data_IF_553037274979
#
_entry.id   IF_553037274979
#
_cell.length_a   1.000
_cell.length_b   1.000
_cell.length_c   1.000
_cell.angle_alpha   90.00
_cell.angle_beta   90.00
_cell.angle_gamma   90.00
#
_symmetry.space_group_name_H-M   'P 1'
#
loop_
_entity.id
_entity.type
_entity.pdbx_description
1 polymer ?
#
# COMPACT_ATOMS: atom_id res chain seq x y z
N UNK A 1 52.65 -10.50 -8.42
CA UNK A 1 51.69 -9.47 -7.41
C UNK A 1 50.20 -8.32 -7.52
N UNK A 2 50.25 -8.09 -9.57
CA UNK A 2 48.99 -8.01 -10.04
C UNK A 2 47.48 -8.86 -9.84
N UNK A 3 47.91 -10.18 -9.79
CA UNK A 3 46.48 -10.91 -9.42
C UNK A 3 46.12 -10.49 -8.20
N UNK A 4 46.76 -10.74 -7.00
CA UNK A 4 46.47 -10.13 -5.70
C UNK A 4 45.46 -9.37 -5.43
N UNK A 5 46.16 -7.77 -5.74
CA UNK A 5 45.42 -6.73 -6.29
C UNK A 5 44.06 -6.68 -6.86
N UNK A 6 43.83 -7.54 -8.44
CA UNK A 6 42.83 -7.95 -8.91
C UNK A 6 41.41 -8.73 -8.06
N UNK A 7 42.43 -9.77 -7.66
CA UNK A 7 41.21 -10.08 -6.24
C UNK A 7 40.53 -9.48 -5.36
N UNK A 8 41.44 -8.60 -4.51
CA UNK A 8 40.98 -7.69 -3.75
C UNK A 8 40.08 -6.67 -4.14
N UNK A 9 40.47 -5.90 -5.57
CA UNK A 9 39.12 -5.04 -6.14
C UNK A 9 37.86 -5.42 -6.50
N UNK A 10 38.25 -6.72 -7.33
CA UNK A 10 36.84 -7.84 -7.76
C UNK A 10 35.76 -7.45 -6.31
N UNK A 11 36.75 -8.37 -4.97
CA UNK A 11 36.27 -8.77 -3.78
C UNK A 11 35.71 -7.58 -3.45
N UNK A 12 36.31 -6.18 -3.22
CA UNK A 12 35.74 -5.14 -3.03
C UNK A 12 34.41 -4.09 -3.88
N UNK A 13 34.50 -4.57 -4.47
CA UNK A 13 33.48 -3.76 -5.86
C UNK A 13 31.84 -4.47 -5.56
N UNK A 14 32.55 -6.12 -5.42
CA UNK A 14 31.35 -7.49 -5.10
C UNK A 14 30.61 -7.03 -3.53
N UNK A 15 31.26 -7.12 -2.50
CA UNK A 15 31.10 -6.42 -1.28
C UNK A 15 30.29 -5.29 -1.27
N UNK A 16 30.84 -4.60 -2.23
CA UNK A 16 29.62 -2.69 -2.25
C UNK A 16 28.80 -3.01 -2.59
N UNK A 17 28.30 -4.14 -3.64
CA UNK A 17 27.15 -3.86 -4.68
C UNK A 17 26.03 -4.92 -3.61
N UNK A 18 26.13 -5.89 -2.89
CA UNK A 18 25.63 -6.73 -2.04
C UNK A 18 25.56 -5.71 -0.98
N UNK A 19 26.25 -4.87 -0.26
CA UNK A 19 25.78 -4.41 0.97
C UNK A 19 24.47 -3.13 0.15
N UNK A 20 24.57 -2.75 -1.03
CA UNK A 20 23.78 -1.47 -1.98
C UNK A 20 22.27 -2.52 -1.85
N UNK A 21 22.56 -3.96 -2.17
CA UNK A 21 21.02 -4.72 -2.67
C UNK A 21 20.54 -4.60 -1.04
N UNK A 22 21.48 -5.25 0.39
CA UNK A 22 20.73 -5.61 1.18
C UNK A 22 20.00 -4.30 2.03
N UNK A 23 20.66 -2.69 1.84
CA UNK A 23 20.08 -1.59 2.00
C UNK A 23 18.83 -1.36 1.84
N UNK A 24 18.65 -2.06 -0.04
CA UNK A 24 17.88 -1.83 -0.68
C UNK A 24 16.73 -2.73 -0.32
N UNK A 25 16.99 -4.08 -0.04
CA UNK A 25 16.26 -4.80 0.69
C UNK A 25 15.23 -4.94 2.07
N UNK A 26 16.17 -4.45 2.99
CA UNK A 26 15.81 -3.89 4.36
C UNK A 26 15.05 -2.55 4.08
N UNK A 27 15.12 -1.60 3.20
CA UNK A 27 14.10 -0.39 2.93
C UNK A 27 12.35 -1.09 2.60
N UNK A 28 12.78 -2.29 1.89
CA UNK A 28 11.53 -2.89 1.74
C UNK A 28 11.17 -3.93 2.08
N UNK A 29 11.65 -4.36 3.20
CA UNK A 29 11.36 -4.92 3.85
C UNK A 29 11.13 -6.38 3.19
N UNK A 30 12.00 -6.67 2.34
CA UNK A 30 11.89 -7.64 1.68
C UNK A 30 12.18 -9.05 2.92
N UNK A 31 11.43 -10.56 2.48
CA UNK A 31 11.56 -11.21 3.22
C UNK A 31 13.32 -11.96 2.76
N UNK A 32 13.92 -12.13 4.02
CA UNK A 32 15.29 -12.87 3.36
C UNK A 32 15.14 -14.27 2.63
N UNK A 33 15.59 -14.39 1.88
CA UNK A 33 15.46 -16.36 1.25
C UNK A 33 15.88 -15.83 -0.53
N UNK A 34 16.94 -15.59 -0.78
CA UNK A 34 17.45 -15.69 -2.12
C UNK A 34 19.10 -16.42 -2.05
N UNK A 35 19.92 -17.50 -2.44
CA UNK A 35 20.95 -18.05 -2.22
C UNK A 35 21.70 -17.14 -3.38
N UNK A 36 22.96 -16.70 -2.99
CA UNK A 36 24.32 -16.21 -3.63
C UNK A 36 24.06 -16.19 -5.50
N UNK A 37 24.05 -17.16 -5.77
CA UNK A 37 24.08 -18.37 -7.14
C UNK A 37 22.54 -17.52 -8.07
N UNK A 38 21.51 -17.23 -7.20
CA UNK A 38 20.36 -16.56 -8.18
C UNK A 38 20.58 -15.40 -8.51
N UNK A 39 21.68 -14.04 -7.63
CA UNK A 39 22.16 -12.72 -7.94
C UNK A 39 23.38 -12.54 -8.80
N UNK A 40 23.94 -13.42 -9.02
CA UNK A 40 24.72 -13.47 -10.32
C UNK A 40 24.87 -13.17 -11.78
N UNK A 41 23.59 -13.90 -12.09
CA UNK A 41 23.36 -13.04 -13.64
C UNK A 41 22.46 -11.62 -13.56
N UNK A 42 21.74 -11.27 -12.42
CA UNK A 42 21.60 -9.81 -11.87
C UNK A 42 22.58 -9.24 -12.19
N UNK A 43 23.78 -9.22 -11.67
CA UNK A 43 25.07 -8.44 -11.44
C UNK A 43 25.83 -8.51 -12.87
N UNK A 44 25.85 -10.03 -13.47
CA UNK A 44 26.07 -9.67 -14.68
C UNK A 44 25.25 -8.96 -15.92
N UNK A 45 24.15 -8.22 -15.81
CA UNK A 45 23.24 -8.36 -16.48
C UNK A 45 23.76 -6.68 -15.92
N UNK A 46 23.54 -6.21 -15.05
CA UNK A 46 23.62 -4.35 -14.29
C UNK A 46 25.24 -4.44 -14.87
N UNK A 47 26.36 -5.07 -14.90
CA UNK A 47 27.73 -4.84 -15.28
C UNK A 47 27.87 -4.53 -16.85
N UNK A 48 26.95 -5.47 -17.77
CA UNK A 48 26.85 -5.14 -19.10
C UNK A 48 25.80 -4.62 -19.70
N UNK A 49 24.70 -4.09 -18.54
CA UNK A 49 23.77 -2.84 -18.58
C UNK A 49 24.82 -1.41 -18.79
N UNK A 50 25.32 -1.56 -17.66
CA UNK A 50 25.60 -0.21 -17.25
C UNK A 50 26.87 1.24 -18.34
N UNK A 51 27.71 -0.24 -19.27
CA UNK A 51 28.26 0.22 -20.33
C UNK A 51 27.47 0.87 -21.56
N UNK A 52 26.69 0.05 -21.92
CA UNK A 52 25.62 0.48 -22.91
C UNK A 52 24.64 1.04 -22.47
N UNK A 53 24.25 1.75 -21.02
CA UNK A 53 23.54 2.86 -20.99
C UNK A 53 24.04 4.05 -21.06
N UNK A 54 25.52 3.87 -20.60
CA UNK A 54 26.34 4.82 -21.07
C UNK A 54 26.50 5.15 -22.32
N UNK A 55 26.86 4.40 -22.93
CA UNK A 55 27.14 4.82 -24.45
C UNK A 55 25.73 5.11 -24.85
N UNK A 56 24.28 3.67 -25.27
CA UNK A 56 23.33 5.00 -25.03
C UNK A 56 22.39 6.43 -24.97
N UNK A 57 22.99 6.66 -23.48
CA UNK A 57 22.64 8.32 -23.12
C UNK A 57 23.74 9.15 -24.00
N UNK A 58 24.59 8.92 -24.10
CA UNK A 58 25.74 9.67 -24.74
C UNK A 58 25.17 9.78 -26.39
N UNK A 59 24.83 8.53 -27.15
CA UNK A 59 24.43 8.94 -28.06
C UNK A 59 22.93 9.56 -28.59
N UNK A 60 21.83 9.22 -27.72
CA UNK A 60 20.42 9.90 -27.41
C UNK A 60 20.88 11.61 -27.25
N UNK A 61 21.79 11.87 -26.17
CA UNK A 61 22.09 12.98 -25.97
C UNK A 61 22.63 13.68 -27.17
N UNK A 62 23.30 13.27 -27.76
CA UNK A 62 24.17 14.03 -28.85
C UNK A 62 23.58 14.24 -30.20
N UNK A 63 22.11 13.09 -29.88
CA UNK A 63 20.98 13.10 -31.22
C UNK A 63 19.93 14.14 -30.51
N UNK A 64 19.82 14.24 -29.57
CA UNK A 64 18.74 15.45 -28.71
C UNK A 64 19.39 16.75 -28.94
N UNK A 65 21.18 17.06 -28.71
CA UNK A 65 21.60 18.33 -29.05
C UNK A 65 21.66 18.60 -30.20
N UNK A 66 21.81 17.69 -31.30
CA UNK A 66 21.85 18.23 -32.55
C UNK A 66 20.19 19.07 -33.37
N UNK A 67 19.23 18.05 -32.68
CA UNK A 67 17.95 18.10 -33.56
C UNK A 67 17.33 19.37 -32.59
N UNK A 68 17.42 19.54 -31.38
CA UNK A 68 16.17 20.31 -30.29
C UNK A 68 17.05 21.88 -30.92
N UNK A 69 18.10 22.36 -31.54
CA UNK A 69 18.27 23.93 -32.18
C UNK A 69 17.45 24.10 -33.46
N UNK A 70 17.43 23.05 -33.86
CA UNK A 70 16.70 23.12 -35.04
C UNK A 70 14.81 23.34 -34.97
N UNK A 71 14.55 22.84 -34.42
CA UNK A 71 12.94 23.08 -33.72
C UNK A 71 12.44 24.45 -32.56
N UNK A 72 13.42 24.78 -31.74
CA UNK A 72 13.42 26.17 -30.87
C UNK A 72 14.46 26.67 -31.01
N UNK A 73 14.24 28.61 -32.00
CA UNK A 73 14.94 29.53 -31.98
C UNK A 73 15.29 30.08 -30.59
N UNK A 74 14.51 29.67 -29.93
CA UNK A 74 14.53 30.63 -28.44
C UNK A 74 15.71 29.90 -27.45
N UNK A 75 16.75 30.60 -26.78
CA UNK A 75 17.51 29.54 -26.29
C UNK A 75 17.51 29.42 -24.45
N UNK A 76 16.00 29.78 -24.31
CA UNK A 76 15.00 29.13 -22.85
C UNK A 76 14.47 28.23 -23.18
N UNK A 77 13.90 27.92 -24.14
CA UNK A 77 13.08 26.58 -24.43
C UNK A 77 14.38 25.66 -24.40
N UNK A 78 15.31 25.20 -25.28
CA UNK A 78 16.03 24.48 -25.63
C UNK A 78 17.11 24.25 -24.21
N UNK A 79 17.52 25.28 -23.05
CA UNK A 79 17.63 25.03 -21.82
C UNK A 79 16.77 24.31 -21.03
N UNK A 80 15.38 24.76 -21.08
CA UNK A 80 14.58 23.97 -20.14
C UNK A 80 14.26 22.28 -20.80
N UNK A 81 14.11 22.69 -22.08
CA UNK A 81 14.20 20.68 -22.90
C UNK A 81 15.08 19.70 -22.43
N UNK A 82 16.78 20.48 -22.52
CA UNK A 82 18.09 19.35 -22.04
C UNK A 82 17.81 19.35 -20.77
N UNK A 83 17.43 20.20 -19.46
CA UNK A 83 17.20 19.80 -18.25
C UNK A 83 16.09 19.19 -18.21
N UNK A 84 14.79 18.79 -18.55
CA UNK A 84 14.32 18.13 -18.51
C UNK A 84 14.40 16.34 -19.26
N UNK A 85 15.06 16.42 -20.30
CA UNK A 85 15.64 15.27 -20.68
C UNK A 85 16.56 14.84 -20.07
N UNK A 86 17.64 15.37 -19.23
CA UNK A 86 18.40 14.59 -18.42
C UNK A 86 17.41 14.28 -17.12
N UNK A 87 16.51 14.82 -16.78
CA UNK A 87 15.66 14.16 -15.38
C UNK A 87 15.09 13.40 -15.83
N UNK A 88 14.88 13.02 -17.28
CA UNK A 88 14.02 12.11 -17.82
C UNK A 88 14.75 10.58 -17.77
N UNK A 89 16.23 10.76 -18.29
CA UNK A 89 16.97 9.38 -17.96
C UNK A 89 16.88 8.87 -16.87
N UNK A 90 17.33 10.32 -16.16
CA UNK A 90 17.43 9.51 -14.26
C UNK A 90 16.91 9.08 -14.25
N UNK A 91 15.75 9.79 -14.20
CA UNK A 91 14.44 8.88 -13.57
C UNK A 91 14.15 7.16 -14.40
N UNK A 92 14.31 7.38 -15.60
CA UNK A 92 14.07 5.76 -16.00
C UNK A 92 15.00 4.84 -15.31
N UNK A 93 16.33 5.33 -15.33
CA UNK A 93 17.63 4.56 -14.70
C UNK A 93 16.99 4.29 -13.18
N UNK A 94 16.40 5.52 -12.40
CA UNK A 94 16.24 5.06 -11.37
C UNK A 94 15.13 4.32 -10.71
N UNK A 95 13.88 4.62 -11.94
CA UNK A 95 12.78 3.54 -11.64
C UNK A 95 13.98 1.91 -12.15
N UNK A 96 14.43 1.23 -13.11
CA UNK A 96 14.70 0.74 -13.57
C UNK A 96 15.66 -0.41 -12.15
N UNK A 97 16.71 0.29 -11.83
CA UNK A 97 17.03 -0.02 -10.62
C UNK A 97 16.28 -0.02 -9.07
N UNK A 98 15.33 0.69 -8.88
CA UNK A 98 14.12 0.40 -7.71
C UNK A 98 13.60 -0.89 -8.18
N UNK A 99 13.06 -1.16 -8.83
CA UNK A 99 12.24 -2.00 -10.10
C UNK A 99 13.37 -3.53 -10.00
N UNK A 100 14.84 -3.51 -10.08
CA UNK A 100 15.49 -4.37 -10.03
C UNK A 100 16.05 -5.18 -9.09
N UNK A 101 16.85 -4.13 -8.51
CA UNK A 101 17.65 -4.53 -7.01
C UNK A 101 16.62 -5.47 -5.98
N UNK A 102 15.68 -4.56 -5.62
CA UNK A 102 14.95 -5.58 -4.26
C UNK A 102 14.54 -6.64 -4.93
N UNK A 103 14.59 -7.72 -3.92
CA UNK A 103 14.01 -8.87 -4.35
C UNK A 103 12.45 -9.09 -3.43
N UNK A 104 11.97 -8.14 -3.90
CA UNK A 104 10.56 -7.88 -3.89
C UNK A 104 9.48 -7.63 -5.19
N UNK A 105 8.42 -7.87 -5.07
CA UNK A 105 7.58 -7.27 -5.88
C UNK A 105 6.73 -5.78 -5.67
N UNK A 106 7.62 -5.15 -6.44
CA UNK A 106 7.53 -3.64 -6.49
C UNK A 106 6.34 -3.00 -7.35
N UNK A 107 5.22 -2.36 -6.78
CA UNK A 107 4.16 -2.05 -7.82
C UNK A 107 4.66 -1.08 -8.44
N UNK A 108 4.55 -0.61 -9.94
CA UNK A 108 4.86 0.45 -10.92
C UNK A 108 4.75 1.62 -10.26
N UNK A 109 3.72 2.20 -9.94
CA UNK A 109 3.12 3.29 -9.17
C UNK A 109 4.19 3.47 -8.28
N UNK A 110 3.93 3.05 -6.98
CA UNK A 110 4.96 3.99 -5.83
C UNK A 110 6.35 4.09 -6.66
N UNK A 111 7.07 3.17 -7.10
CA UNK A 111 8.25 3.14 -8.16
C UNK A 111 8.43 3.97 -8.90
N UNK A 112 7.75 4.52 -9.61
CA UNK A 112 7.16 6.01 -10.63
C UNK A 112 7.74 6.82 -9.63
N UNK A 113 6.78 7.42 -8.49
CA UNK A 113 7.03 8.39 -7.91
C UNK A 113 8.20 8.14 -7.34
N UNK A 114 8.63 7.18 -6.40
CA UNK A 114 9.68 7.29 -5.77
C UNK A 114 11.03 7.76 -6.18
N UNK A 115 11.29 7.12 -7.90
CA UNK A 115 12.02 7.38 -8.79
C UNK A 115 12.47 8.79 -9.08
N UNK A 116 11.44 9.81 -9.30
CA UNK A 116 10.92 10.88 -10.01
C UNK A 116 11.64 12.20 -8.88
N UNK A 117 11.69 11.13 -7.43
CA UNK A 117 11.83 12.03 -6.33
C UNK A 117 13.73 11.93 -6.53
N UNK A 118 14.22 10.86 -6.61
CA UNK A 118 15.44 10.26 -6.46
C UNK A 118 16.14 11.30 -8.04
N UNK A 119 15.50 10.89 -9.09
CA UNK A 119 16.11 12.17 -9.80
C UNK A 119 16.35 13.05 -10.13
N UNK A 120 14.77 13.68 -9.47
CA UNK A 120 14.86 15.75 -9.18
C UNK A 120 16.28 15.70 -8.13
N UNK A 121 16.45 14.55 -7.34
CA UNK A 121 17.66 15.22 -5.90
C UNK A 121 19.22 15.06 -6.77
N UNK A 122 18.86 14.06 -7.26
CA UNK A 122 20.07 13.60 -8.39
C UNK A 122 20.26 14.99 -9.28
N UNK A 123 19.83 15.44 -9.89
CA UNK A 123 20.08 16.46 -11.03
C UNK A 123 20.66 17.48 -10.16
N UNK A 124 19.66 17.81 -8.89
CA UNK A 124 20.33 18.76 -8.44
C UNK A 124 21.30 19.62 -7.74
N UNK A 125 22.10 17.57 -7.48
CA UNK A 125 22.71 17.40 -6.46
C UNK A 125 24.17 17.56 -7.87
N UNK A 126 23.86 17.22 -8.97
CA UNK A 126 24.77 16.93 -9.91
C UNK A 126 25.26 18.49 -10.55
N UNK A 127 23.93 19.19 -10.44
CA UNK A 127 24.12 21.11 -10.79
C UNK A 127 25.26 21.27 -9.50
N UNK A 128 24.86 20.89 -7.93
CA UNK A 128 25.39 21.39 -7.29
C UNK A 128 27.00 21.33 -6.98
N UNK A 129 27.16 20.22 -7.58
CA UNK A 129 28.68 19.86 -7.49
C UNK A 129 29.71 20.79 -8.76
N UNK A 130 28.73 21.03 -10.20
CA UNK A 130 29.46 21.95 -11.11
C UNK A 130 29.85 23.38 -10.76
N UNK A 131 28.41 23.97 -9.95
CA UNK A 131 28.53 25.06 -9.66
C UNK A 131 30.08 25.93 -8.52
N UNK A 132 29.92 24.53 -7.60
CA UNK A 132 30.84 24.63 -6.59
C UNK A 132 32.33 23.95 -7.44
N UNK A 133 32.30 23.32 -7.96
CA UNK A 133 33.91 23.34 -8.77
C UNK A 133 33.89 24.50 -9.35
N UNK A 134 33.36 25.01 -10.38
CA UNK A 134 33.73 26.35 -10.60
C UNK A 134 33.95 27.59 -9.82
N UNK A 135 33.62 27.66 -8.72
CA UNK A 135 34.05 28.47 -8.06
C UNK A 135 35.29 28.09 -6.53
N UNK A 136 35.09 26.80 -7.03
CA UNK A 136 36.25 26.23 -5.88
C UNK A 136 37.73 26.53 -6.01
N UNK A 137 37.85 26.25 -7.91
CA UNK A 137 39.20 26.33 -8.69
C UNK A 137 39.68 27.86 -8.76
N UNK A 138 38.86 28.42 -8.66
CA UNK A 138 38.93 30.12 -8.35
C UNK A 138 39.82 30.62 -7.31
N UNK A 139 39.20 29.83 -6.01
CA UNK A 139 39.87 29.91 -4.93
C UNK A 139 40.85 28.50 -4.57
N UNK A 140 41.48 28.25 -5.66
CA UNK A 140 42.45 27.13 -5.44
C UNK A 140 44.17 27.50 -4.77
N UNK A 141 44.12 28.77 -5.02
CA UNK A 141 45.27 29.37 -4.21
C UNK A 141 46.03 29.07 -2.71
N UNK A 142 44.76 28.70 -2.07
CA UNK A 142 45.69 28.32 -0.39
C UNK A 142 45.04 26.53 -0.22
N UNK A 143 44.39 25.70 -0.80
CA UNK A 143 44.08 24.91 -0.34
C UNK A 143 44.27 23.51 -1.05
N UNK A 144 44.59 23.78 -2.71
CA UNK A 144 45.24 22.88 -3.35
C UNK A 144 44.37 21.93 -3.69
N UNK A 145 44.71 20.49 -4.51
CA UNK A 145 44.07 19.28 -4.59
C UNK A 145 43.63 18.66 -3.35
N UNK A 146 43.99 18.99 -2.31
CA UNK A 146 43.59 17.98 -1.22
C UNK A 146 42.49 17.89 -0.55
N UNK A 147 42.02 19.25 -0.76
CA UNK A 147 40.41 19.61 -0.86
C UNK A 147 39.26 19.12 -1.31
N UNK A 148 39.77 18.81 -2.55
CA UNK A 148 38.81 18.18 -3.34
C UNK A 148 38.28 16.17 -2.85
N UNK A 149 39.18 15.85 -2.03
CA UNK A 149 39.23 14.41 -1.65
C UNK A 149 38.00 14.28 -0.52
N UNK A 150 37.42 14.93 0.52
CA UNK A 150 36.90 14.91 1.71
C UNK A 150 35.13 16.05 0.62
N UNK A 151 35.47 16.52 0.08
CA UNK A 151 34.32 17.34 -0.66
C UNK A 151 33.75 16.25 -1.78
N UNK A 152 34.71 15.28 -2.77
CA UNK A 152 33.61 14.62 -3.27
C UNK A 152 33.25 13.40 -2.45
N UNK A 153 33.79 12.99 -1.33
CA UNK A 153 32.94 11.89 -0.27
C UNK A 153 32.38 12.48 0.09
N UNK A 154 31.90 13.58 0.87
CA UNK A 154 30.59 14.15 1.22
C UNK A 154 29.38 14.46 -0.38
N UNK A 155 30.02 14.93 -1.28
CA UNK A 155 28.81 14.67 -2.51
C UNK A 155 28.51 13.50 -2.75
N UNK A 156 29.23 12.19 -3.02
CA UNK A 156 29.08 11.26 -2.92
C UNK A 156 27.96 10.71 -1.72
N UNK A 157 28.29 10.75 -0.58
CA UNK A 157 27.55 10.52 0.31
C UNK A 157 26.09 11.19 0.31
N UNK A 158 25.76 12.49 -0.09
CA UNK A 158 24.61 13.32 -0.63
C UNK A 158 24.08 12.94 -2.04
N UNK A 159 24.65 12.13 -2.61
CA UNK A 159 24.12 11.45 -4.01
C UNK A 159 23.32 9.91 -3.02
N UNK A 160 23.77 9.32 -2.62
CA UNK A 160 23.51 7.89 -2.30
C UNK A 160 22.67 8.59 -1.20
N UNK A 161 22.49 9.39 -0.30
CA UNK A 161 20.73 9.75 0.31
C UNK A 161 19.82 10.29 -0.55
N UNK A 162 20.22 10.87 -1.34
CA UNK A 162 19.33 11.19 -2.76
C UNK A 162 18.54 9.74 -3.26
N UNK A 163 19.36 9.03 -3.69
CA UNK A 163 18.82 7.84 -3.61
C UNK A 163 17.90 6.65 -3.05
N UNK A 164 18.76 6.95 -1.35
CA UNK A 164 17.88 5.91 -0.76
C UNK A 164 16.50 6.60 -0.29
N UNK A 165 16.56 7.88 0.11
CA UNK A 165 15.42 8.76 0.53
C UNK A 165 14.64 8.45 -1.24
N UNK A 166 14.90 8.57 -2.14
CA UNK A 166 13.34 8.38 -3.21
C UNK A 166 12.74 6.88 -3.10
N UNK A 167 13.79 5.80 -2.38
CA UNK A 167 13.37 4.63 -2.25
C UNK A 167 12.41 4.27 -0.90
N UNK A 168 12.73 4.75 0.24
CA UNK A 168 12.30 4.87 1.04
C UNK A 168 10.66 5.27 0.79
N UNK A 169 10.45 6.92 0.12
CA UNK A 169 9.50 7.27 -0.59
C UNK A 169 8.76 6.18 -1.03
N UNK A 170 8.83 5.35 -2.20
CA UNK A 170 8.55 4.41 -2.51
C UNK A 170 7.94 3.22 -2.05
N UNK A 171 8.62 3.32 -1.09
CA UNK A 171 8.41 2.04 -0.21
C UNK A 171 7.11 2.70 0.74
N UNK A 172 7.33 3.42 1.36
CA UNK A 172 6.24 4.07 2.55
C UNK A 172 5.18 4.22 1.16
N UNK A 173 4.78 4.54 0.37
CA UNK A 173 3.60 4.33 -0.31
C UNK A 173 3.14 3.20 -1.00
N UNK A 174 4.24 2.31 -1.46
CA UNK A 174 3.80 0.92 -1.74
C UNK A 174 2.86 0.18 -0.57
N UNK A 175 3.45 0.53 1.03
CA UNK A 175 3.17 0.11 2.63
C UNK A 175 2.07 0.06 2.52
N UNK A 176 1.56 1.81 2.57
CA UNK A 176 0.34 2.84 2.88
C UNK A 176 -0.64 1.92 1.82
N UNK A 177 -0.27 1.50 0.19
CA UNK A 177 -1.29 0.95 -0.33
C UNK A 177 -1.84 -0.57 -0.31
N UNK A 178 -0.24 -1.50 0.06
CA UNK A 178 -0.74 -2.76 0.74
C UNK A 178 -1.57 -2.89 2.04
N UNK A 179 -1.86 -1.43 3.32
CA UNK A 179 -2.38 -1.76 4.28
C UNK A 179 -3.66 -1.63 4.26
N UNK A 180 -4.19 -0.10 2.91
CA UNK A 180 -5.51 -0.20 2.62
C UNK A 180 -5.94 -1.81 2.08
N UNK A 181 -5.18 -2.41 1.18
CA UNK A 181 -5.84 -3.47 0.67
C UNK A 181 -5.97 -4.74 1.43
N UNK A 182 -5.46 -4.61 2.81
CA UNK A 182 -5.24 -5.57 3.77
C UNK A 182 -6.39 -5.53 4.70
N UNK A 183 -7.02 -3.94 4.61
CA UNK A 183 -7.72 -3.46 5.46
C UNK A 183 -9.59 -3.87 4.96
N UNK A 184 -9.39 -3.58 3.73
CA UNK A 184 -10.15 -4.06 2.67
C UNK A 184 -10.82 -5.90 3.08
N UNK A 185 -9.85 -6.46 3.19
CA UNK A 185 -9.47 -7.90 2.89
C UNK A 185 -10.18 -8.74 4.36
N UNK A 186 -9.37 -8.00 5.12
CA UNK A 186 -9.75 -8.21 6.49
C UNK A 186 -11.02 -8.10 7.23
N UNK A 187 -11.32 -6.87 6.50
CA UNK A 187 -12.92 -6.51 6.74
C UNK A 187 -14.17 -7.23 6.35
N UNK A 188 -13.78 -7.90 4.79
CA UNK A 188 -14.28 -8.47 4.16
C UNK A 188 -14.37 -10.19 4.71
N UNK A 189 -13.36 -10.43 5.36
CA UNK A 189 -13.18 -11.79 6.07
C UNK A 189 -13.74 -12.15 7.43
N UNK A 190 -13.38 -10.90 8.64
CA UNK A 190 -13.94 -10.93 9.90
C UNK A 190 -15.62 -10.65 9.45
N UNK A 191 -16.49 -10.32 8.35
CA UNK A 191 -17.67 -10.43 8.06
C UNK A 191 -18.05 -11.44 7.67
N UNK A 192 -17.14 -12.92 7.47
CA UNK A 192 -17.71 -14.17 7.18
C UNK A 192 -18.16 -14.97 8.22
N UNK A 193 -17.20 -14.52 9.42
CA UNK A 193 -17.60 -15.49 10.71
C UNK A 193 -18.81 -14.51 12.03
N UNK A 194 -19.95 -14.57 11.68
CA UNK A 194 -20.70 -13.81 12.67
C UNK A 194 -21.64 -15.00 13.11
N UNK A 195 -22.17 -15.06 14.25
CA UNK A 195 -22.70 -16.63 14.68
C UNK A 195 -24.47 -15.54 14.33
N UNK A 196 -25.16 -16.20 12.93
CA UNK A 196 -26.21 -15.64 12.69
C UNK A 196 -26.95 -15.00 14.43
N UNK A 197 -27.33 -16.01 15.50
CA UNK A 197 -27.71 -15.09 16.81
C UNK A 197 -27.27 -13.96 17.10
N UNK A 198 -26.22 -13.39 16.97
CA UNK A 198 -25.55 -12.10 17.01
C UNK A 198 -27.21 -10.70 16.36
N UNK A 199 -27.43 -11.65 15.88
CA UNK A 199 -28.65 -10.45 15.04
C UNK A 199 -29.66 -10.23 16.06
N UNK A 200 -30.07 -11.27 16.85
CA UNK A 200 -30.96 -11.29 17.77
C UNK A 200 -30.52 -10.11 19.14
N UNK A 201 -29.40 -10.71 18.80
CA UNK A 201 -28.95 -9.35 20.48
C UNK A 201 -28.55 -7.74 20.06
N UNK A 202 -28.42 -7.82 18.58
CA UNK A 202 -28.50 -6.19 18.35
C UNK A 202 -29.97 -5.48 18.23
N UNK A 203 -30.89 -6.68 17.36
CA UNK A 203 -32.52 -5.99 17.55
C UNK A 203 -32.79 -5.72 19.08
N UNK A 204 -32.63 -7.00 20.37
CA UNK A 204 -33.02 -6.43 21.67
C UNK A 204 -32.45 -5.16 22.05
N UNK A 205 -31.13 -4.60 21.85
CA UNK A 205 -30.37 -3.91 21.76
C UNK A 205 -30.98 -2.50 21.46
N UNK A 206 -31.85 -2.43 19.87
CA UNK A 206 -32.35 -1.57 19.72
C UNK A 206 -33.90 -1.18 19.80
N UNK A 207 -34.31 -2.80 20.17
CA UNK A 207 -35.80 -2.43 20.77
C UNK A 207 -35.84 -2.16 22.13
N UNK A 208 -35.12 -2.38 23.04
CA UNK A 208 -34.83 -1.31 24.60
C UNK A 208 -34.55 -0.13 24.36
N UNK A 209 -34.02 0.60 23.39
CA UNK A 209 -33.81 1.78 23.13
C UNK A 209 -35.12 1.96 22.68
N UNK A 210 -35.95 1.65 21.89
CA UNK A 210 -36.77 1.80 21.07
C UNK A 210 -38.05 2.15 22.46
N UNK A 211 -38.19 1.26 23.17
CA UNK A 211 -38.90 1.84 24.35
C UNK A 211 -39.04 2.24 25.59
N UNK A 212 -37.90 3.07 25.48
CA UNK A 212 -36.90 4.10 25.95
C UNK A 212 -37.47 5.67 25.39
N UNK A 213 -38.16 5.48 24.13
CA UNK A 213 -38.04 6.48 23.66
C UNK A 213 -37.07 6.92 22.88
N UNK A 214 -35.90 6.26 22.62
CA UNK A 214 -34.86 6.52 22.07
C UNK A 214 -34.65 5.83 20.77
N UNK A 215 -33.15 6.76 19.84
CA UNK A 215 -33.19 6.07 18.49
C UNK A 215 -31.83 5.89 18.66
N UNK A 216 -31.41 4.79 18.18
CA UNK A 216 -29.61 4.18 18.37
C UNK A 216 -28.98 4.20 17.09
N UNK A 217 -27.62 4.50 17.51
CA UNK A 217 -26.23 5.14 16.36
C UNK A 217 -26.15 3.54 16.24
N UNK A 218 -25.55 3.10 14.62
CA UNK A 218 -24.81 2.06 14.72
C UNK A 218 -23.86 1.29 15.46
N UNK A 219 -22.55 2.77 15.72
CA UNK A 219 -22.01 2.81 16.34
C UNK A 219 -21.93 2.37 18.29
N UNK A 220 -22.64 2.60 18.50
CA UNK A 220 -23.63 1.94 20.02
C UNK A 220 -23.85 0.66 20.13
N UNK A 221 -24.43 0.34 18.61
CA UNK A 221 -24.73 -1.12 18.62
C UNK A 221 -23.67 -2.04 18.42
N UNK A 222 -22.94 -1.64 17.72
CA UNK A 222 -21.58 -2.20 17.76
C UNK A 222 -20.85 -2.13 18.91
N UNK A 223 -20.46 -1.62 19.64
CA UNK A 223 -20.14 -1.22 21.11
C UNK A 223 -20.91 -2.38 22.34
N UNK A 224 -21.81 -2.02 22.12
CA UNK A 224 -23.01 -3.16 22.56
C UNK A 224 -22.87 -4.74 22.67
N UNK A 225 -22.88 -4.92 21.42
CA UNK A 225 -22.26 -6.04 21.11
C UNK A 225 -21.17 -7.05 20.94
N UNK A 226 -19.92 -5.95 21.28
CA UNK A 226 -18.50 -6.01 21.16
C UNK A 226 -18.46 -6.60 18.97
N UNK A 227 -19.38 -5.93 18.39
CA UNK A 227 -18.98 -6.51 17.38
C UNK A 227 -17.99 -4.94 16.59
N UNK A 228 -17.35 -5.52 15.38
CA UNK A 228 -16.74 -4.61 14.45
C UNK A 228 -17.68 -3.84 14.03
N UNK A 229 -17.45 -2.13 14.18
CA UNK A 229 -18.53 -1.41 13.38
C UNK A 229 -18.63 -1.86 12.10
N UNK A 230 -18.08 -2.36 11.08
CA UNK A 230 -18.40 -2.70 10.15
C UNK A 230 -19.45 -4.04 9.41
N UNK A 231 -19.08 -5.11 10.71
CA UNK A 231 -20.02 -6.39 10.44
C UNK A 231 -21.75 -5.48 11.22
N UNK A 232 -21.64 -4.56 11.82
CA UNK A 232 -22.88 -3.99 12.55
C UNK A 232 -23.59 -3.46 11.51
N UNK A 233 -22.81 -1.93 10.76
CA UNK A 233 -23.62 -1.97 9.81
C UNK A 233 -24.05 -2.81 8.39
N UNK A 234 -23.67 -3.81 8.54
CA UNK A 234 -23.90 -4.33 7.30
C UNK A 234 -25.38 -5.61 7.98
N UNK A 235 -24.98 -5.71 8.72
CA UNK A 235 -26.10 -6.62 9.60
C UNK A 235 -27.46 -5.47 9.49
N UNK A 236 -26.92 -4.22 10.17
CA UNK A 236 -28.07 -3.12 9.93
C UNK A 236 -28.70 -2.73 8.54
N UNK A 237 -28.23 -2.31 7.80
CA UNK A 237 -28.54 -2.87 6.22
C UNK A 237 -29.07 -4.00 6.04
N UNK A 238 -29.04 -4.91 6.35
CA UNK A 238 -29.97 -6.20 5.84
C UNK A 238 -31.05 -5.51 6.23
N UNK A 239 -30.93 -6.01 7.97
CA UNK A 239 -32.41 -5.27 8.65
C UNK A 239 -33.51 -3.89 8.30
N UNK A 240 -32.38 -2.87 7.39
CA UNK A 240 -33.23 -2.28 6.69
C UNK A 240 -34.18 -2.50 5.31
N UNK A 241 -33.35 -3.41 4.46
CA UNK A 241 -33.75 -4.23 3.57
C UNK A 241 -34.71 -5.05 3.63
N UNK A 242 -34.80 -6.02 4.96
CA UNK A 242 -35.95 -6.53 5.37
C UNK A 242 -37.42 -6.23 6.05
N UNK A 243 -37.11 -4.41 5.79
CA UNK A 243 -37.89 -3.84 6.93
C UNK A 243 -38.45 -3.95 8.22
N UNK A 244 -37.73 -3.80 8.94
CA UNK A 244 -37.43 -4.85 10.22
C UNK A 244 -37.03 -3.43 11.13
N UNK A 245 -35.77 -2.38 10.52
CA UNK A 245 -35.27 -1.13 10.90
C UNK A 245 -35.22 -0.22 9.62
N UNK A 246 -35.81 0.85 10.16
CA UNK A 246 -35.76 2.41 9.77
C UNK A 246 -34.65 3.15 10.01
N UNK A 247 -33.83 3.56 8.70
CA UNK A 247 -32.99 5.06 9.11
C UNK A 247 -33.92 5.92 9.47
N UNK A 248 -33.78 6.90 10.84
CA UNK A 248 -34.39 8.64 10.50
C UNK A 248 -33.69 9.23 9.66
N UNK A 249 -32.03 9.50 9.35
CA UNK A 249 -31.61 10.43 8.50
C UNK A 249 -30.35 10.02 7.85
N UNK A 250 -30.30 10.21 6.87
CA UNK A 250 -29.21 9.48 5.85
C UNK A 250 -28.12 9.65 6.42
N UNK A 251 -27.63 10.79 7.33
CA UNK A 251 -26.21 11.27 7.63
C UNK A 251 -25.55 10.80 8.93
N UNK A 252 -26.84 10.76 9.45
CA UNK A 252 -26.93 10.54 11.16
C UNK A 252 -26.85 9.03 11.44
N UNK A 253 -26.66 7.79 10.75
CA UNK A 253 -26.72 6.39 10.78
C UNK A 253 -27.59 6.12 12.05
N UNK A 254 -28.48 6.52 12.33
CA UNK A 254 -29.45 6.27 13.49
C UNK A 254 -30.26 5.82 12.92
N UNK A 255 -30.89 4.78 13.61
CA UNK A 255 -31.91 3.20 13.32
C UNK A 255 -32.77 3.05 14.74
N UNK A 256 -33.83 2.74 14.24
CA UNK A 256 -35.15 2.54 14.84
C UNK A 256 -35.84 1.28 14.62
N UNK A 257 -36.69 1.21 15.39
CA UNK A 257 -37.63 -0.18 14.85
C UNK A 257 -38.50 0.08 14.00
N UNK A 258 -38.49 -0.88 12.38
CA UNK A 258 -39.52 -0.15 11.70
C UNK A 258 -41.31 -0.39 11.83
N UNK A 259 -41.55 -1.79 12.47
CA UNK A 259 -42.05 -2.41 12.91
C UNK A 259 -42.30 -2.88 14.65
N UNK A 260 -43.74 -3.13 15.64
CA UNK A 260 -43.73 -3.08 16.45
C UNK A 260 -42.92 -4.98 17.39
N UNK A 261 -42.67 -4.14 18.31
CA UNK A 261 -41.41 -5.77 18.52
C UNK A 261 -42.16 -6.96 18.81
N UNK A 262 -43.52 -6.78 18.93
CA UNK A 262 -44.45 -7.71 18.87
C UNK A 262 -44.87 -8.55 17.64
N UNK A 263 -44.49 -7.62 16.48
CA UNK A 263 -45.17 -8.64 15.23
C UNK A 263 -43.65 -8.91 14.42
N UNK A 264 -42.63 -8.88 15.45
CA UNK A 264 -41.07 -9.19 14.86
C UNK A 264 -40.49 -10.75 15.28
N UNK A 265 -41.12 -11.54 14.18
CA UNK A 265 -40.65 -12.88 15.09
C UNK A 265 -38.94 -13.22 14.96
N UNK A 266 -38.60 -13.97 15.70
CA UNK A 266 -36.97 -14.11 15.84
C UNK A 266 -36.80 -15.23 15.01
N UNK A 267 -37.39 -16.12 14.62
CA UNK A 267 -37.52 -16.90 13.12
C UNK A 267 -36.81 -15.89 11.75
N UNK A 268 -37.94 -14.93 11.71
CA UNK A 268 -37.19 -13.92 10.56
C UNK A 268 -36.07 -13.22 10.74
N UNK A 269 -35.86 -13.03 12.25
CA UNK A 269 -34.12 -12.66 12.29
C UNK A 269 -33.04 -13.32 11.74
N UNK A 270 -33.54 -14.41 12.26
CA UNK A 270 -32.50 -15.66 11.99
C UNK A 270 -32.72 -15.71 10.28
N UNK A 271 -33.53 -15.45 9.76
CA UNK A 271 -33.67 -16.20 8.08
C UNK A 271 -33.00 -14.68 7.26
N UNK A 272 -33.25 -13.55 7.81
CA UNK A 272 -32.37 -12.60 7.51
C UNK A 272 -30.70 -12.66 7.77
N UNK A 273 -30.41 -13.26 8.63
CA UNK A 273 -28.94 -13.60 9.21
C UNK A 273 -28.13 -14.59 8.40
N UNK A 274 -29.49 -15.82 8.00
CA UNK A 274 -28.47 -17.12 7.39
C UNK A 274 -28.72 -16.60 5.72
N UNK A 275 -29.33 -15.83 5.19
CA UNK A 275 -29.73 -15.16 4.11
C UNK A 275 -28.62 -14.28 3.66
N UNK A 276 -28.48 -13.58 4.99
CA UNK A 276 -26.62 -12.96 4.56
C UNK A 276 -25.50 -13.42 4.33
N UNK A 277 -25.18 -14.36 4.98
CA UNK A 277 -24.16 -15.36 5.08
C UNK A 277 -24.36 -16.51 3.89
N UNK A 278 -25.70 -16.83 3.53
CA UNK A 278 -25.58 -17.72 1.73
C UNK A 278 -25.11 -17.12 0.41
N UNK A 279 -25.23 -15.64 1.00
CA UNK A 279 -24.84 -14.38 -0.54
C UNK A 279 -23.44 -14.94 -0.14
N UNK A 280 -22.85 -14.82 0.80
CA UNK A 280 -21.23 -14.65 0.56
C UNK A 280 -20.20 -15.94 0.52
N UNK A 281 -20.88 -17.30 1.27
CA UNK A 281 -20.09 -18.73 1.22
C UNK A 281 -20.02 -19.57 -0.36
N UNK A 282 -20.70 -18.61 -1.12
CA UNK A 282 -20.57 -19.11 -2.30
C UNK A 282 -21.19 -21.26 -2.04
N UNK A 283 -22.35 -21.88 -3.30
CA UNK A 283 -22.21 -22.86 -3.75
C UNK A 283 -21.13 -24.08 -3.24
N UNK A 284 -21.02 -24.35 -1.86
CA UNK A 284 -20.18 -25.55 -1.44
C UNK A 284 -21.51 -26.88 -1.18
N UNK A 285 -21.65 -27.22 -2.33
CA UNK A 285 -22.74 -28.66 -2.11
C UNK A 285 -22.37 -29.57 -1.14
N UNK A 286 -21.66 -30.23 -0.49
CA UNK A 286 -21.73 -31.24 0.44
C UNK A 286 -21.61 -30.44 2.06
N UNK A 287 -21.20 -29.83 2.82
CA UNK A 287 -21.89 -29.50 3.96
C UNK A 287 -23.07 -28.96 4.24
N UNK A 288 -23.39 -28.73 3.08
CA UNK A 288 -24.83 -28.15 2.91
C UNK A 288 -25.86 -28.95 3.71
N UNK A 289 -26.24 -30.39 3.62
CA UNK A 289 -27.27 -31.00 4.74
C UNK A 289 -26.99 -30.71 6.27
N UNK A 290 -26.26 -30.74 6.21
CA UNK A 290 -25.70 -30.99 7.81
C UNK A 290 -25.95 -29.88 8.51
N UNK A 291 -25.42 -28.14 7.69
CA UNK A 291 -25.67 -27.23 7.55
C UNK A 291 -27.31 -26.65 8.10
N UNK A 292 -28.00 -26.89 6.46
CA UNK A 292 -29.19 -27.15 6.64
C UNK A 292 -30.19 -27.44 7.32
N UNK A 293 -29.85 -28.72 7.91
CA UNK A 293 -30.89 -29.21 9.35
C UNK A 293 -30.41 -28.63 10.58
N UNK A 294 -29.15 -27.92 10.82
CA UNK A 294 -28.58 -27.28 11.89
C UNK A 294 -29.83 -26.13 11.62
N UNK A 295 -29.32 -24.95 10.52
CA UNK A 295 -30.44 -23.95 10.62
C UNK A 295 -32.06 -24.32 11.02
N UNK A 296 -32.67 -25.18 10.05
CA UNK A 296 -34.15 -25.56 10.36
C UNK A 296 -34.60 -25.67 11.76
N UNK A 297 -33.03 -26.77 12.39
CA UNK A 297 -33.26 -27.21 13.86
C UNK A 297 -33.36 -25.91 15.04
N UNK A 298 -32.78 -25.09 14.26
CA UNK A 298 -32.59 -23.21 15.03
C UNK A 298 -33.80 -22.78 14.99
N UNK A 299 -33.88 -22.11 13.95
CA UNK A 299 -35.42 -21.19 13.44
C UNK A 299 -36.94 -22.20 13.91
N UNK A 300 -37.01 -23.53 13.80
CA UNK A 300 -38.15 -24.00 14.86
C UNK A 300 -37.93 -24.11 15.99
N UNK A 301 -37.04 -24.00 16.65
CA UNK A 301 -37.39 -23.86 18.06
C UNK A 301 -37.22 -22.53 18.78
N UNK A 302 -36.77 -21.49 17.89
CA UNK A 302 -37.75 -19.70 17.73
C UNK A 302 -38.69 -19.46 17.59
N UNK A 303 -39.84 -20.53 16.76
CA UNK A 303 -40.42 -20.18 15.46
C UNK A 303 -41.87 -19.15 16.17
N UNK A 304 -42.02 -19.89 17.85
CA UNK A 304 -43.02 -18.96 18.24
C UNK A 304 -42.73 -17.81 19.47
N UNK A 305 -41.84 -17.37 19.34
CA UNK A 305 -40.79 -16.61 19.80
C UNK A 305 -40.77 -15.28 19.18
N UNK A 306 -40.80 -14.05 19.95
CA UNK A 306 -41.32 -12.72 18.51
C UNK A 306 -40.35 -11.79 20.15
N UNK A 307 -39.53 -11.08 19.12
CA UNK A 307 -38.42 -10.22 19.92
C UNK A 307 -39.19 -9.35 21.24
N UNK A 308 -40.42 -9.17 21.50
CA UNK A 308 -41.09 -8.76 22.34
C UNK A 308 -40.80 -9.48 23.69
N UNK A 309 -40.69 -10.87 23.56
CA UNK A 309 -40.86 -11.62 24.46
C UNK A 309 -39.29 -11.84 25.30
N UNK A 310 -38.07 -11.27 24.77
CA UNK A 310 -36.97 -11.16 25.23
C UNK A 310 -36.85 -9.69 25.61
N UNK A 311 -37.41 -9.04 25.55
CA UNK A 311 -37.55 -7.59 26.45
C UNK A 311 -38.29 -8.17 27.87
N UNK A 312 -38.76 -8.35 28.19
CA UNK A 312 -39.67 -8.89 29.24
C UNK A 312 -38.99 -9.24 29.99
N UNK A 313 -37.97 -10.55 29.96
CA UNK A 313 -37.55 -11.01 30.41
C UNK A 313 -35.91 -10.00 31.38
N UNK A 314 -36.33 -9.74 32.93
CA UNK A 314 -35.48 -8.96 33.40
C UNK A 314 -34.09 -9.54 33.34
N UNK A 315 -33.17 -8.10 33.05
CA UNK A 315 -31.60 -8.60 32.87
C UNK A 315 -30.37 -8.92 34.08
#
# INVERSE_FOLDING_TARGET
MGWVGLGLTVYAAINLVVTIEDCFNVIYQAPEGRSWTRRVPLYWFVLTTSPVAIWGSTYINGWFEQYLPQITSSSWLSTSANILWSVCIIWVLMFLLYRMLPNTIIYRRPALVGSLVAALLLEIGKHSLGLYLQNALSLSQLYGSLGLIPLFMFWVYLMWLAVLFGLQVSSTLQHLRGRQLAEMQQQRQQSLVVDPGMIVVMMQHVAQQFRQGQSTNTESIARATKLSEAVTERMVNRLVEANMLRRLDETDHQVVLARPADTISIRELLEVAYAAIDRELGQQPEATQLLLRLRDAQTNAVADTKLQSLLDVPS
#
